data_IF_876124067503
#
_entry.id   IF_876124067503
#
_cell.length_a   1.000
_cell.length_b   1.000
_cell.length_c   1.000
_cell.angle_alpha   90.00
_cell.angle_beta   90.00
_cell.angle_gamma   90.00
#
_symmetry.space_group_name_H-M   'P 1'
#
loop_
_entity.id
_entity.type
_entity.pdbx_description
1 polymer ?
#
# COMPACT_ATOMS: atom_id res chain seq x y z
N UNK A 1 6.06 -7.19 -18.69
CA UNK A 1 4.54 -6.80 -18.95
C UNK A 1 4.62 -7.23 -17.53
N UNK A 2 4.02 -5.64 -16.94
CA UNK A 2 3.54 -5.86 -15.79
C UNK A 2 2.28 -5.91 -15.04
N UNK A 3 1.83 -6.70 -14.43
CA UNK A 3 0.80 -7.06 -13.84
C UNK A 3 -0.22 -6.74 -12.82
N UNK A 4 -0.97 -6.00 -12.05
CA UNK A 4 -1.51 -5.88 -10.81
C UNK A 4 -2.64 -6.78 -10.49
N UNK A 5 -2.38 -7.08 -9.86
CA UNK A 5 -3.66 -8.46 -8.66
C UNK A 5 -3.81 -8.24 -7.57
N UNK A 6 -4.98 -8.79 -7.36
CA UNK A 6 -4.95 -8.90 -5.81
C UNK A 6 -4.25 -10.54 -5.72
N UNK A 7 -2.99 -10.48 -4.25
CA UNK A 7 -2.70 -11.96 -3.87
C UNK A 7 -3.60 -12.84 -3.53
N UNK A 8 -2.91 -14.32 -3.96
CA UNK A 8 -3.59 -15.31 -3.43
C UNK A 8 -2.95 -16.08 -2.96
N UNK A 9 -3.35 -17.48 -2.60
CA UNK A 9 -2.56 -18.54 -1.62
C UNK A 9 -1.29 -19.19 -2.18
N UNK A 10 -1.50 -18.70 -3.34
CA UNK A 10 -0.37 -19.61 -4.65
C UNK A 10 0.52 -18.42 -3.96
N UNK A 11 0.42 -16.88 -3.66
CA UNK A 11 1.85 -16.04 -3.14
C UNK A 11 2.46 -15.81 -2.11
N UNK A 12 1.83 -16.80 -1.15
CA UNK A 12 2.05 -17.04 0.37
C UNK A 12 3.55 -16.84 0.47
N UNK A 13 4.50 -18.05 0.32
CA UNK A 13 5.65 -18.73 0.18
C UNK A 13 6.24 -17.61 -0.42
N UNK A 14 6.26 -16.72 -1.42
CA UNK A 14 7.09 -15.58 -1.54
C UNK A 14 6.78 -14.31 -1.20
N UNK A 15 5.45 -13.95 -0.34
CA UNK A 15 5.48 -13.01 0.13
C UNK A 15 6.27 -12.93 1.81
N UNK A 16 5.81 -13.91 2.06
CA UNK A 16 6.51 -14.13 3.45
C UNK A 16 7.84 -14.05 3.44
N UNK A 17 8.76 -13.97 2.58
CA UNK A 17 10.17 -13.84 2.19
C UNK A 17 10.38 -12.86 2.03
N UNK A 18 9.48 -12.04 1.20
CA UNK A 18 9.65 -10.34 1.18
C UNK A 18 8.86 -8.93 2.33
N UNK A 19 7.72 -9.78 2.79
CA UNK A 19 7.30 -8.86 3.86
C UNK A 19 7.65 -9.52 5.52
N UNK A 20 8.54 -8.57 5.83
CA UNK A 20 9.36 -8.46 6.98
C UNK A 20 8.94 -8.60 8.26
N UNK A 21 8.08 -7.44 7.89
CA UNK A 21 7.22 -6.77 9.01
C UNK A 21 6.13 -7.45 9.88
N UNK A 22 5.01 -8.46 8.78
CA UNK A 22 4.90 -9.48 9.83
C UNK A 22 4.97 -10.52 9.67
N UNK A 23 4.45 -11.50 10.47
CA UNK A 23 4.45 -13.21 10.59
C UNK A 23 3.66 -13.35 9.81
N UNK A 24 3.87 -14.56 9.63
CA UNK A 24 3.28 -15.59 8.08
C UNK A 24 1.94 -16.03 8.50
N UNK A 25 1.77 -15.86 9.57
CA UNK A 25 0.21 -16.44 9.83
C UNK A 25 -0.45 -14.78 9.89
N UNK A 26 -0.23 -13.79 9.98
CA UNK A 26 -0.57 -12.73 9.63
C UNK A 26 -0.77 -12.29 7.95
N UNK A 27 0.27 -12.58 7.29
CA UNK A 27 0.12 -12.38 5.48
C UNK A 27 -0.90 -13.20 4.82
N UNK A 28 -1.21 -14.45 5.49
CA UNK A 28 -1.80 -15.35 5.15
C UNK A 28 -3.61 -14.87 5.71
N UNK A 29 -3.71 -14.35 6.62
CA UNK A 29 -5.04 -13.28 7.17
C UNK A 29 -5.04 -12.50 5.70
N UNK A 30 -4.18 -11.73 5.42
CA UNK A 30 -4.17 -10.42 4.72
C UNK A 30 -4.51 -11.06 3.59
N UNK A 31 -4.05 -12.36 2.97
CA UNK A 31 -4.25 -13.02 1.99
C UNK A 31 -6.01 -12.87 1.65
N UNK A 32 -6.67 -13.67 2.57
CA UNK A 32 -7.37 -14.53 2.49
C UNK A 32 -8.86 -12.83 2.66
N UNK A 33 -8.15 -12.16 3.36
CA UNK A 33 -9.44 -11.05 3.20
C UNK A 33 -8.80 -9.87 2.08
N UNK A 34 -8.42 -10.70 0.98
CA UNK A 34 -7.52 -9.37 -0.07
C UNK A 34 -7.34 -8.17 0.04
N UNK A 35 -6.71 -7.94 1.21
CA UNK A 35 -6.30 -6.04 1.78
C UNK A 35 -4.87 -6.35 0.70
N UNK A 36 -4.00 -7.42 0.20
CA UNK A 36 -2.98 -7.56 -0.67
C UNK A 36 -3.25 -6.91 -2.45
N UNK A 37 -1.92 -6.17 -2.95
CA UNK A 37 -2.12 -6.09 -3.88
C UNK A 37 -0.65 -6.28 -4.40
N UNK A 38 -0.85 -7.40 -5.52
CA UNK A 38 0.90 -7.72 -6.18
C UNK A 38 1.58 -6.67 -7.38
N UNK A 39 2.41 -6.33 -7.91
CA UNK A 39 2.72 -6.06 -9.17
C UNK A 39 3.77 -7.01 -9.21
N UNK A 40 3.48 -8.06 -10.51
CA UNK A 40 4.16 -9.03 -11.45
C UNK A 40 4.93 -8.88 -12.38
N UNK A 41 6.17 -9.60 -12.49
CA UNK A 41 6.69 -9.24 -14.14
C UNK A 41 7.41 -10.65 -13.77
N UNK A 42 6.97 -11.71 -15.08
CA UNK A 42 7.29 -12.88 -15.60
C UNK A 42 6.97 -13.75 -14.33
N UNK A 43 5.85 -13.74 -13.88
CA UNK A 43 5.56 -14.32 -12.51
C UNK A 43 6.45 -14.11 -11.37
N UNK A 44 7.18 -12.97 -11.29
CA UNK A 44 7.86 -12.68 -10.19
C UNK A 44 7.16 -11.56 -9.15
N UNK A 45 7.43 -11.41 -7.83
CA UNK A 45 6.53 -10.43 -7.67
C UNK A 45 8.01 -9.24 -7.45
N UNK A 46 7.54 -8.30 -7.74
CA UNK A 46 8.21 -6.90 -8.17
C UNK A 46 8.00 -5.54 -6.97
N UNK A 47 6.74 -6.23 -6.62
CA UNK A 47 6.09 -5.00 -5.46
C UNK A 47 4.82 -5.82 -4.97
N UNK A 48 4.55 -4.82 -3.76
CA UNK A 48 3.07 -4.97 -3.53
C UNK A 48 2.82 -3.73 -2.39
N UNK A 49 1.18 -3.83 -1.80
CA UNK A 49 0.77 -2.81 -1.56
C UNK A 49 0.15 -3.57 -0.49
N UNK A 50 -0.25 -3.22 0.59
CA UNK A 50 -0.37 -4.01 1.85
C UNK A 50 -1.43 -3.13 2.30
N UNK A 51 -2.81 -3.30 2.92
CA UNK A 51 -3.54 -2.56 3.29
C UNK A 51 -4.68 -2.93 4.28
N UNK A 52 -5.28 -2.01 5.24
CA UNK A 52 -6.51 -2.35 6.08
C UNK A 52 -7.34 -0.95 6.64
N UNK A 53 -8.27 -1.26 7.39
CA UNK A 53 -8.96 -0.40 7.56
C UNK A 53 -8.88 0.77 9.02
N UNK A 54 -8.63 1.62 9.09
CA UNK A 54 -9.06 2.36 10.06
C UNK A 54 -9.79 3.29 10.94
N UNK A 55 -10.32 2.77 11.97
CA UNK A 55 -11.00 2.62 12.85
C UNK A 55 -12.47 1.67 12.07
N UNK A 56 -12.13 1.02 11.38
CA UNK A 56 -12.58 -0.43 10.61
C UNK A 56 -13.36 0.07 9.14
N UNK A 57 -13.30 1.17 8.74
CA UNK A 57 -13.82 1.62 8.08
C UNK A 57 -13.20 2.84 7.04
N UNK A 58 -11.94 3.86 7.46
CA UNK A 58 -11.14 4.19 6.76
C UNK A 58 -10.07 3.21 6.09
N UNK A 59 -9.96 2.89 4.65
CA UNK A 59 -8.93 1.98 3.60
C UNK A 59 -8.18 3.21 4.35
N UNK A 60 -6.55 2.27 5.05
CA UNK A 60 -5.21 2.57 5.19
C UNK A 60 -4.42 1.90 4.35
N UNK A 61 -3.44 2.56 3.86
CA UNK A 61 -2.16 1.87 3.50
C UNK A 61 -1.20 1.54 3.97
N UNK A 62 -0.88 0.42 4.57
CA UNK A 62 0.16 0.24 6.10
C UNK A 62 1.52 -0.06 5.12
N UNK A 63 1.97 -0.63 3.93
CA UNK A 63 3.04 -0.70 3.37
C UNK A 63 2.91 -0.52 2.33
N UNK A 64 4.00 -0.06 1.27
CA UNK A 64 4.08 0.06 -0.31
C UNK A 64 5.85 -0.26 -0.77
N UNK A 65 5.66 -1.31 -0.80
CA UNK A 65 6.88 -1.75 -1.20
C UNK A 65 6.84 -2.03 -3.25
N UNK A 66 8.53 -1.67 -3.32
CA UNK A 66 8.69 -1.99 -4.91
C UNK A 66 10.38 -2.25 -4.66
N UNK A 67 10.70 -3.47 -5.74
CA UNK A 67 11.84 -3.89 -5.12
C UNK A 67 12.85 -2.82 -6.02
N UNK A 68 14.09 -3.05 -5.37
CA UNK A 68 15.19 -1.80 -5.30
C UNK A 68 15.36 -1.58 -7.20
N UNK A 69 15.47 -3.03 -7.91
CA UNK A 69 15.89 -3.30 -8.88
C UNK A 69 14.41 -2.42 -9.88
N UNK A 70 13.58 -2.06 -9.43
CA UNK A 70 12.23 -1.93 -10.59
C UNK A 70 12.09 -0.26 -10.08
N UNK A 71 12.41 0.20 -9.05
CA UNK A 71 12.19 1.70 -8.57
C UNK A 71 11.89 2.48 -10.22
N UNK A 72 11.72 3.65 -9.65
CA UNK A 72 11.44 4.46 -10.75
C UNK A 72 10.87 4.47 -11.85
N UNK A 73 10.27 3.04 -11.91
CA UNK A 73 9.55 2.41 -13.30
C UNK A 73 8.24 2.42 -13.29
N UNK A 74 7.75 3.54 -12.47
CA UNK A 74 6.20 3.29 -12.15
C UNK A 74 5.24 2.53 -11.93
N UNK A 75 5.95 1.43 -10.94
CA UNK A 75 5.03 0.35 -9.99
C UNK A 75 4.59 0.51 -8.85
N UNK A 76 5.22 1.80 -8.08
CA UNK A 76 4.53 2.34 -6.99
C UNK A 76 3.64 2.79 -7.40
N UNK A 77 3.17 3.59 -8.29
CA UNK A 77 2.73 4.20 -9.07
C UNK A 77 1.21 3.53 -9.27
N UNK A 78 0.92 2.14 -10.11
CA UNK A 78 0.69 1.32 -10.63
C UNK A 78 0.28 0.35 -9.36
N UNK A 79 0.48 0.40 -8.89
CA UNK A 79 0.35 -0.34 -7.43
C UNK A 79 -1.08 0.43 -6.71
N UNK A 80 -0.59 2.07 -6.15
CA UNK A 80 -1.59 3.01 -5.85
C UNK A 80 -2.83 3.36 -6.86
N UNK A 81 -2.72 3.06 -8.28
CA UNK A 81 -3.64 3.56 -9.09
C UNK A 81 -4.82 2.71 -9.14
N UNK A 82 -4.56 0.67 -8.88
CA UNK A 82 -5.22 0.28 -8.68
C UNK A 82 -5.60 -0.23 -6.92
N UNK A 83 -5.00 0.09 -6.15
CA UNK A 83 -6.06 0.21 -4.94
C UNK A 83 -6.81 1.62 -5.12
N UNK A 84 -6.24 2.38 -5.44
CA UNK A 84 -7.40 3.76 -5.45
C UNK A 84 -8.75 3.71 -6.41
N UNK A 85 -8.50 2.92 -7.38
CA UNK A 85 -9.50 2.95 -8.27
C UNK A 85 -10.77 1.29 -7.25
N UNK A 86 -10.21 0.73 -6.84
CA UNK A 86 -11.08 -0.64 -6.22
C UNK A 86 -11.51 0.36 -5.07
N UNK A 87 -11.22 0.76 -4.12
CA UNK A 87 -11.57 1.67 -2.59
C UNK A 87 -13.16 2.37 -3.19
N UNK A 88 -12.24 3.37 -4.88
CA UNK A 88 -13.38 4.38 -5.48
C UNK A 88 -14.72 3.58 -5.96
N UNK A 89 -14.45 2.44 -6.23
CA UNK A 89 -15.59 1.31 -6.65
C UNK A 89 -16.59 0.75 -5.26
N UNK A 90 -15.81 0.93 -4.61
CA UNK A 90 -16.17 -0.22 -3.17
C UNK A 90 -17.25 1.32 -2.60
N UNK A 91 -17.20 2.45 -2.98
CA UNK A 91 -17.73 3.76 -2.59
C UNK A 91 -17.04 4.54 -1.41
N UNK A 92 -16.05 4.19 -1.43
CA UNK A 92 -14.71 5.01 -0.32
C UNK A 92 -14.97 6.19 -0.84
N UNK A 93 -14.50 7.71 -0.12
CA UNK A 93 -14.38 8.63 -0.08
C UNK A 93 -12.98 9.54 -0.02
N UNK A 94 -12.49 8.42 0.62
CA UNK A 94 -10.74 9.22 1.10
C UNK A 94 -10.12 8.09 0.98
N UNK A 95 -8.67 7.85 1.25
CA UNK A 95 -7.74 6.91 2.03
C UNK A 95 -6.62 7.63 2.52
N UNK A 96 -6.74 7.08 4.19
CA UNK A 96 -5.58 7.31 4.53
C UNK A 96 -3.75 6.41 4.39
N UNK A 97 -3.05 6.76 4.86
CA UNK A 97 -1.66 6.45 4.46
C UNK A 97 -0.29 6.93 5.31
N UNK A 98 0.63 6.66 6.38
CA UNK A 98 1.60 6.88 7.10
C UNK A 98 3.01 6.51 6.44
N UNK A 99 3.88 7.60 6.18
CA UNK A 99 5.29 7.61 6.47
C UNK A 99 6.43 7.97 7.33
N UNK A 100 7.26 7.38 8.02
CA UNK A 100 8.09 8.32 8.58
C UNK A 100 8.60 9.48 7.92
N UNK A 101 8.74 10.31 8.95
CA UNK A 101 9.17 12.24 8.30
C UNK A 101 10.96 11.26 7.62
N UNK A 102 11.35 10.91 7.91
CA UNK A 102 13.07 10.75 7.79
C UNK A 102 12.86 9.75 6.20
N UNK A 103 11.93 9.34 5.51
CA UNK A 103 11.69 8.57 4.66
C UNK A 103 11.38 9.32 3.19
N UNK A 104 11.65 8.85 2.23
CA UNK A 104 12.00 9.44 0.80
C UNK A 104 10.06 9.23 0.51
N UNK A 105 9.23 8.26 1.17
CA UNK A 105 8.16 8.10 0.24
C UNK A 105 7.17 9.10 0.84
N UNK A 106 7.46 10.27 2.05
CA UNK A 106 6.84 11.42 1.72
C UNK A 106 6.65 12.48 0.23
N UNK A 107 7.74 12.07 -0.45
CA UNK A 107 7.58 12.94 -1.66
C UNK A 107 6.41 12.68 -2.69
N UNK A 108 6.83 11.03 -2.94
CA UNK A 108 6.18 9.95 -3.54
C UNK A 108 4.72 10.37 -3.67
N UNK A 109 4.48 10.34 -2.43
CA UNK A 109 2.67 10.33 -1.78
C UNK A 109 2.38 11.81 -2.18
N UNK A 110 3.04 13.11 -1.71
CA UNK A 110 1.91 14.51 -2.12
C UNK A 110 2.28 14.64 -3.54
N UNK A 111 3.42 13.35 -4.27
CA UNK A 111 3.15 13.88 -6.22
C UNK A 111 1.95 13.38 -6.59
N UNK A 112 0.87 12.47 -5.59
CA UNK A 112 0.35 11.42 -6.03
C UNK A 112 -1.21 12.38 -5.58
N UNK A 113 -1.10 13.55 -4.95
CA UNK A 113 -2.12 14.35 -4.54
C UNK A 113 -2.46 14.09 -3.07
N UNK A 114 -1.74 13.49 -2.54
CA UNK A 114 -1.61 13.32 -1.30
C UNK A 114 -1.60 14.44 -0.30
N UNK A 115 -2.19 14.91 0.94
CA UNK A 115 -1.87 15.80 1.93
C UNK A 115 -1.99 15.68 3.46
N UNK A 116 -0.59 16.08 3.47
CA UNK A 116 -0.11 15.76 5.06
C UNK A 116 -1.84 16.43 5.84
N UNK A 117 -2.00 15.60 6.98
CA UNK A 117 -3.38 15.53 7.97
C UNK A 117 -2.87 15.01 9.36
N UNK A 118 -1.57 14.83 9.50
CA UNK A 118 -1.71 14.62 11.14
C UNK A 118 -0.50 13.68 11.12
N UNK A 119 0.17 13.60 12.31
CA UNK A 119 1.34 13.09 12.62
C UNK A 119 0.98 12.05 14.31
N UNK A 120 2.02 11.20 14.19
CA UNK A 120 2.30 10.32 15.82
C UNK A 120 3.34 10.55 15.92
N UNK A 121 3.77 10.61 17.00
CA UNK A 121 5.14 10.62 17.72
C UNK A 121 5.30 10.11 18.71
N UNK A 122 6.37 9.14 17.86
CA UNK A 122 6.70 7.30 18.78
C UNK A 122 7.43 7.57 19.80
N UNK A 123 7.95 7.35 20.83
CA UNK A 123 8.79 7.26 21.56
C UNK A 123 10.24 6.47 20.71
N UNK A 124 11.04 7.34 20.68
CA UNK A 124 12.19 6.54 19.84
C UNK A 124 12.49 6.64 18.60
N UNK A 125 11.21 6.90 17.93
CA UNK A 125 11.36 6.54 16.51
C UNK A 125 11.37 7.99 15.79
N UNK A 126 10.93 8.11 14.22
CA UNK A 126 10.95 8.95 13.15
C UNK A 126 9.40 9.28 13.54
N UNK A 127 9.12 10.75 13.41
CA UNK A 127 7.86 11.10 13.32
C UNK A 127 7.17 10.22 12.30
N UNK A 128 5.64 9.93 12.73
CA UNK A 128 5.12 9.42 11.46
C UNK A 128 3.63 10.40 10.95
N UNK A 129 4.03 10.12 9.95
CA UNK A 129 3.01 11.40 9.02
C UNK A 129 2.14 10.65 8.80
N UNK A 130 1.43 11.62 8.88
CA UNK A 130 -0.50 11.00 8.37
C UNK A 130 -0.64 11.81 7.04
N UNK A 131 -1.18 10.53 6.24
CA UNK A 131 -1.41 11.63 4.69
C UNK A 131 -2.89 11.05 4.39
N UNK A 132 -3.72 12.28 3.87
CA UNK A 132 -5.41 11.47 2.91
C UNK A 132 -5.42 12.03 1.87
N UNK A 133 -5.90 11.16 0.83
CA UNK A 133 -6.69 11.72 -0.70
C UNK A 133 -8.08 11.35 -0.61
N UNK A 134 -8.67 12.54 -1.47
CA UNK A 134 -10.01 12.43 -1.52
C UNK A 134 -10.42 11.94 -2.83
N UNK A 135 -11.08 10.75 -2.57
CA UNK A 135 -11.42 10.27 -4.48
C UNK A 135 -12.37 10.67 -4.95
N UNK A 136 -12.31 10.78 -6.49
CA UNK A 136 -13.35 11.57 -7.03
C UNK A 136 -14.30 10.31 -6.58
N UNK A 137 -15.70 11.07 -6.74
CA UNK A 137 -17.43 10.37 -6.96
C UNK A 137 -17.41 9.68 -8.26
N UNK A 138 -17.37 8.37 -8.38
CA UNK A 138 -18.60 8.23 -9.74
C UNK A 138 -19.82 9.12 -10.30
N UNK A 139 -20.37 9.82 -10.99
CA UNK A 139 -21.27 10.78 -11.10
C UNK A 139 -21.77 9.96 -12.46
#
# INVERSE_FOLDING_TARGET
MIFVTKATLADWSLLISLDTHLSKEKIKEKIERQEIFLAKENNKIIGFLRFNYFWDELPFINLLFVEADHRKQGIGSALMNAFEQQMKELGYSQILLSTQSDEEGQHFYRKLNYTDCGALLLSKEPTELFFVKKLDSYM
#
